data_IF_754910756304
#
_entry.id   IF_754910756304
#
_cell.length_a   1.000
_cell.length_b   1.000
_cell.length_c   1.000
_cell.angle_alpha   90.00
_cell.angle_beta   90.00
_cell.angle_gamma   90.00
#
_symmetry.space_group_name_H-M   'P 1'
#
loop_
_entity.id
_entity.type
_entity.pdbx_description
1 polymer ?
#
# COMPACT_ATOMS: atom_id res chain seq x y z
N UNK A 1 -3.62 -20.06 17.14
CA UNK A 1 -4.43 -19.77 17.52
C UNK A 1 -4.40 -18.35 18.80
N UNK A 2 -4.04 -17.52 19.10
CA UNK A 2 -4.10 -16.39 19.66
C UNK A 2 -5.01 -15.38 20.14
N UNK A 3 -5.16 -14.74 21.49
CA UNK A 3 -5.78 -13.73 22.06
C UNK A 3 -5.43 -13.10 22.58
N UNK A 4 -5.21 -11.57 22.51
CA UNK A 4 -4.88 -10.61 22.76
C UNK A 4 -5.55 -9.66 24.09
N UNK A 5 -4.99 -9.34 24.77
CA UNK A 5 -6.05 -8.59 25.91
C UNK A 5 -6.11 -7.10 25.61
N UNK A 6 -6.41 -6.16 26.38
CA UNK A 6 -5.83 -4.64 26.45
C UNK A 6 -4.70 -3.87 26.66
N UNK A 7 -4.13 -5.04 27.33
CA UNK A 7 -2.50 -4.56 27.97
C UNK A 7 -1.39 -4.99 26.98
N UNK A 8 -1.81 -5.41 26.24
CA UNK A 8 -0.88 -6.11 24.83
C UNK A 8 -0.79 -4.92 24.16
N UNK A 9 0.56 -4.81 23.59
CA UNK A 9 1.10 -3.58 22.96
C UNK A 9 1.33 -4.00 21.52
N UNK A 10 1.58 -3.08 20.32
CA UNK A 10 1.88 -3.69 19.34
C UNK A 10 2.51 -4.44 18.57
N UNK A 11 3.70 -4.29 19.41
CA UNK A 11 5.29 -4.95 18.92
C UNK A 11 4.98 -6.64 19.37
N UNK A 12 4.36 -6.71 20.33
CA UNK A 12 3.76 -8.37 21.27
C UNK A 12 3.21 -8.84 19.89
N UNK A 13 1.96 -8.27 19.22
CA UNK A 13 0.93 -8.59 18.75
C UNK A 13 1.99 -8.58 17.16
N UNK A 14 2.85 -7.92 16.84
CA UNK A 14 3.36 -7.69 15.79
C UNK A 14 4.69 -9.31 15.97
N UNK A 15 5.30 -9.05 16.99
CA UNK A 15 5.81 -10.45 16.79
C UNK A 15 5.50 -12.01 17.02
N UNK A 16 4.61 -11.65 17.66
CA UNK A 16 3.42 -13.15 18.12
C UNK A 16 2.70 -13.32 16.50
N UNK A 17 2.06 -12.44 15.99
CA UNK A 17 1.34 -12.83 14.94
C UNK A 17 1.56 -12.48 13.65
N UNK A 18 2.38 -11.71 13.79
CA UNK A 18 2.68 -11.14 11.80
C UNK A 18 4.16 -11.11 11.39
N UNK A 19 4.99 -11.35 12.48
CA UNK A 19 6.72 -11.88 12.19
C UNK A 19 6.71 -13.25 11.14
N UNK A 20 5.84 -13.99 11.62
CA UNK A 20 5.53 -15.51 10.75
C UNK A 20 4.77 -15.58 9.94
N UNK A 21 4.22 -14.30 9.63
CA UNK A 21 3.44 -14.43 7.95
C UNK A 21 4.52 -13.89 6.93
N UNK A 22 5.62 -12.68 7.90
CA UNK A 22 6.59 -12.07 6.93
C UNK A 22 7.68 -13.16 6.38
N UNK A 23 8.00 -13.94 7.55
CA UNK A 23 8.44 -15.46 7.02
C UNK A 23 8.17 -16.06 6.46
N UNK A 24 6.63 -16.55 5.99
CA UNK A 24 6.57 -17.43 4.92
C UNK A 24 6.12 -16.29 3.62
N UNK A 25 6.03 -14.63 3.58
CA UNK A 25 6.08 -14.15 2.76
C UNK A 25 7.37 -14.59 1.70
N UNK A 26 8.74 -14.26 2.87
CA UNK A 26 10.23 -14.34 2.55
C UNK A 26 10.50 -15.81 1.91
N UNK A 27 9.64 -17.11 2.18
CA UNK A 27 9.32 -18.35 1.45
C UNK A 27 8.48 -18.24 0.50
N UNK A 28 7.98 -17.37 -0.46
CA UNK A 28 7.46 -17.34 -1.53
C UNK A 28 6.21 -17.99 -1.20
N UNK A 29 5.42 -17.79 0.26
CA UNK A 29 4.03 -17.85 0.32
C UNK A 29 3.56 -16.48 0.02
N UNK A 30 2.39 -16.40 0.05
CA UNK A 30 1.09 -15.15 -0.25
C UNK A 30 0.48 -15.25 0.99
N UNK A 31 0.34 -14.25 1.53
CA UNK A 31 -0.21 -13.65 3.22
C UNK A 31 -1.28 -12.71 2.94
N UNK A 32 -2.15 -12.76 3.63
CA UNK A 32 -3.07 -11.99 3.83
C UNK A 32 -3.39 -11.49 5.30
N UNK A 33 -3.44 -10.44 5.78
CA UNK A 33 -3.53 -9.82 6.93
C UNK A 33 -5.32 -8.90 6.67
N UNK A 34 -6.09 -9.07 7.58
CA UNK A 34 -7.73 -8.66 7.65
C UNK A 34 -8.18 -8.11 9.03
N UNK A 35 -8.07 -7.06 9.09
CA UNK A 35 -8.90 -6.44 10.49
C UNK A 35 -10.05 -6.65 10.07
N UNK A 36 -11.03 -7.50 10.86
CA UNK A 36 -12.09 -6.80 10.93
C UNK A 36 -12.64 -7.02 12.81
N UNK A 37 -13.88 -6.24 12.50
CA UNK A 37 -14.61 -5.44 14.13
C UNK A 37 -15.73 -4.58 14.11
N UNK A 38 -16.44 -4.01 14.59
CA UNK A 38 -17.29 -2.89 15.22
C UNK A 38 -16.65 -1.33 14.61
N UNK A 39 -17.05 -0.47 14.55
CA UNK A 39 -16.77 1.17 14.32
C UNK A 39 -16.39 1.40 15.95
N UNK A 40 -14.82 1.87 15.83
CA UNK A 40 -14.34 2.24 17.14
C UNK A 40 -13.25 1.06 17.88
N UNK A 41 -13.40 -0.30 17.12
CA UNK A 41 -12.84 -1.66 17.63
C UNK A 41 -11.07 -1.33 17.84
N UNK A 42 -10.57 -0.47 17.37
CA UNK A 42 -9.11 -0.63 17.13
C UNK A 42 -8.98 -1.12 16.42
N UNK A 43 -9.90 -0.86 14.48
CA UNK A 43 -9.09 -1.32 13.19
C UNK A 43 -7.92 -0.77 12.63
N UNK A 44 -8.38 0.32 12.86
CA UNK A 44 -7.24 1.12 11.89
C UNK A 44 -5.70 1.27 12.77
N UNK A 45 -5.86 1.29 14.54
CA UNK A 45 -5.12 1.63 15.35
C UNK A 45 -4.24 0.51 15.07
N UNK A 46 -4.92 -0.79 15.17
CA UNK A 46 -3.54 -2.32 14.79
C UNK A 46 -3.25 -2.00 13.48
N UNK A 47 -3.68 -1.71 12.25
CA UNK A 47 -3.46 -2.03 11.01
C UNK A 47 -2.10 -0.83 10.53
N UNK A 48 -2.45 0.78 11.27
CA UNK A 48 -1.90 1.91 11.08
C UNK A 48 -1.53 2.30 9.32
N UNK A 49 -1.49 3.19 9.66
CA UNK A 49 -0.80 4.20 8.33
C UNK A 49 -0.05 5.33 8.18
N UNK A 50 1.22 5.14 9.23
CA UNK A 50 1.67 6.35 9.63
C UNK A 50 2.83 5.55 9.02
N UNK A 51 3.62 6.94 8.16
CA UNK A 51 4.84 7.09 7.18
C UNK A 51 6.24 6.62 8.26
N UNK A 52 6.41 6.48 9.66
CA UNK A 52 7.51 5.90 10.13
C UNK A 52 7.11 4.74 11.14
N UNK A 53 8.06 3.88 11.66
CA UNK A 53 7.67 3.38 12.93
C UNK A 53 8.45 3.84 14.22
N UNK A 54 7.47 3.69 14.96
CA UNK A 54 7.27 4.04 16.56
C UNK A 54 6.96 2.93 17.01
N UNK A 55 7.20 2.69 18.52
CA UNK A 55 6.56 2.35 19.95
C UNK A 55 5.02 1.74 19.62
N UNK A 56 4.31 2.84 18.87
CA UNK A 56 2.77 2.60 19.16
C UNK A 56 2.40 2.64 17.89
N UNK A 57 3.37 2.07 16.60
CA UNK A 57 3.29 1.86 15.21
C UNK A 57 1.91 0.95 15.12
N UNK A 58 1.30 0.64 13.85
CA UNK A 58 0.50 -0.53 13.99
C UNK A 58 1.30 -1.40 12.63
N UNK A 59 0.68 -2.71 11.90
CA UNK A 59 1.74 -3.73 11.41
C UNK A 59 1.91 -3.06 10.20
N UNK A 60 1.25 -1.84 9.39
CA UNK A 60 1.80 -1.81 8.06
C UNK A 60 2.92 -1.06 8.14
N UNK A 61 3.05 -0.05 8.48
CA UNK A 61 4.79 0.36 9.08
C UNK A 61 5.83 -0.49 9.42
N UNK A 62 5.77 -0.97 10.26
CA UNK A 62 6.74 -1.88 10.74
C UNK A 62 6.90 -3.37 9.57
N UNK A 63 5.63 -4.05 9.18
CA UNK A 63 6.06 -4.72 7.60
C UNK A 63 6.50 -4.54 6.59
N UNK A 64 6.33 -3.30 6.24
CA UNK A 64 7.29 -2.56 5.52
C UNK A 64 8.60 -2.22 5.94
N UNK A 65 8.84 -1.69 6.94
CA UNK A 65 10.40 -1.21 7.10
C UNK A 65 10.94 -3.10 7.53
N UNK A 66 10.28 -3.90 7.94
CA UNK A 66 11.13 -5.41 8.12
C UNK A 66 11.49 -6.03 6.69
N UNK A 67 10.70 -5.60 5.34
CA UNK A 67 10.98 -6.23 4.44
C UNK A 67 11.82 -5.14 3.90
N UNK A 68 11.68 -4.29 3.85
CA UNK A 68 12.98 -3.18 3.08
C UNK A 68 14.00 -3.70 4.00
N UNK A 69 14.32 -3.54 4.85
CA UNK A 69 15.67 -4.27 5.91
C UNK A 69 15.89 -5.51 5.42
N UNK A 70 15.07 -6.49 5.49
CA UNK A 70 15.44 -7.90 5.31
C UNK A 70 15.72 -8.27 3.55
N UNK A 71 15.48 -7.44 2.58
CA UNK A 71 16.19 -6.80 1.32
C UNK A 71 16.89 -6.44 1.46
N UNK A 72 17.57 -5.61 1.95
CA UNK A 72 18.86 -4.56 2.42
C UNK A 72 19.94 -5.63 3.09
N UNK A 73 19.90 -6.57 3.79
CA UNK A 73 20.36 -7.43 4.28
C UNK A 73 20.87 -8.75 3.34
N UNK A 74 19.86 -9.14 2.09
CA UNK A 74 19.95 -9.78 1.55
C UNK A 74 21.04 -10.02 0.68
N UNK A 75 21.14 -10.99 -0.27
CA UNK A 75 21.89 -11.48 -0.92
C UNK A 75 22.57 -10.19 -2.08
N UNK A 76 23.62 -9.63 -1.97
CA UNK A 76 24.10 -8.15 -2.64
C UNK A 76 24.24 -8.67 -4.18
N UNK A 77 24.09 -10.17 -4.91
CA UNK A 77 24.19 -10.77 -6.30
C UNK A 77 22.86 -10.59 -6.34
N UNK A 78 21.78 -10.49 -5.63
CA UNK A 78 20.13 -10.53 -6.17
C UNK A 78 19.92 -9.55 -6.29
N UNK A 79 18.79 -9.49 -7.49
CA UNK A 79 18.48 -8.00 -7.77
C UNK A 79 16.54 -8.37 -7.36
N UNK A 80 16.07 -7.67 -6.49
CA UNK A 80 14.96 -8.00 -6.07
C UNK A 80 14.26 -6.53 -6.67
N UNK A 81 12.67 -6.87 -6.94
CA UNK A 81 11.94 -5.72 -7.63
C UNK A 81 10.51 -5.76 -6.36
N UNK A 82 10.85 -4.21 -5.82
CA UNK A 82 9.54 -4.25 -4.46
C UNK A 82 8.48 -2.95 -4.71
N UNK A 83 7.27 -4.11 -5.40
CA UNK A 83 6.45 -3.24 -6.00
C UNK A 83 4.87 -3.07 -4.56
N UNK A 84 4.40 -1.75 -4.27
CA UNK A 84 3.53 -1.43 -3.62
C UNK A 84 2.41 -0.83 -4.30
N UNK A 85 1.36 -0.85 -3.49
CA UNK A 85 -0.16 -0.31 -4.41
C UNK A 85 -1.06 0.19 -2.49
N UNK A 86 -1.38 1.30 -2.57
CA UNK A 86 -2.31 1.25 -1.71
C UNK A 86 -3.50 1.82 -2.03
N UNK A 87 -4.77 0.94 -2.07
CA UNK A 87 -5.91 1.54 -2.14
C UNK A 87 -7.22 1.49 -1.62
N UNK A 88 -7.41 2.41 -1.89
CA UNK A 88 -9.32 2.42 -1.45
C UNK A 88 -10.56 1.77 -1.42
N UNK A 89 -11.34 0.94 -0.78
CA UNK A 89 -12.56 0.51 -1.41
C UNK A 89 -13.15 1.55 -0.68
N UNK A 90 -14.18 2.49 -1.40
CA UNK A 90 -15.11 3.57 -0.04
C UNK A 90 -16.31 3.79 -1.46
N UNK A 91 -17.14 3.11 -1.04
CA UNK A 91 -18.94 3.17 -1.64
C UNK A 91 -18.73 2.26 -2.84
N UNK A 92 -18.45 1.10 -3.14
CA UNK A 92 -17.97 0.77 -4.38
C UNK A 92 -16.68 1.47 -5.55
N UNK A 93 -16.44 2.69 -5.01
CA UNK A 93 -15.37 2.91 -5.85
C UNK A 93 -14.25 2.69 -5.21
N UNK A 94 -13.28 2.43 -6.48
CA UNK A 94 -11.97 2.19 -6.24
C UNK A 94 -10.99 3.30 -6.32
N UNK A 95 -10.48 3.43 -5.24
CA UNK A 95 -9.32 4.82 -5.47
C UNK A 95 -7.77 4.47 -5.17
N UNK A 96 -6.75 4.46 -6.00
CA UNK A 96 -5.33 4.52 -6.11
C UNK A 96 -4.90 5.77 -5.04
N UNK A 97 -4.71 6.11 -3.85
CA UNK A 97 -3.94 6.27 -2.60
C UNK A 97 -2.68 6.78 -3.13
N UNK A 98 -1.76 6.03 -3.94
CA UNK A 98 -0.80 6.86 -4.78
C UNK A 98 -0.63 7.14 -5.72
N UNK A 99 -1.78 7.42 -6.45
CA UNK A 99 -1.69 8.33 -7.78
C UNK A 99 -1.71 10.28 -7.03
N UNK A 100 -0.68 10.68 -7.51
CA UNK A 100 -0.85 12.22 -7.10
C UNK A 100 -1.22 13.18 -8.02
N UNK A 101 -1.99 12.28 -9.20
CA UNK A 101 -2.98 13.36 -10.03
C UNK A 101 -4.45 12.74 -9.50
N UNK A 102 -4.39 12.00 -8.17
CA UNK A 102 -6.31 11.92 -7.64
C UNK A 102 -6.52 12.64 -6.65
N UNK A 103 -4.91 13.59 -5.94
CA UNK A 103 -5.11 14.68 -4.77
C UNK A 103 -5.60 15.99 -5.48
N UNK A 104 -5.46 16.00 -6.66
CA UNK A 104 -5.97 17.74 -7.27
C UNK A 104 -7.14 18.02 -7.37
N UNK A 105 -8.07 16.58 -6.82
CA UNK A 105 -9.71 17.07 -7.24
C UNK A 105 -10.83 17.64 -6.33
N UNK A 106 -9.82 18.11 -5.23
CA UNK A 106 -10.23 18.62 -3.90
C UNK A 106 -9.80 19.96 -3.53
N UNK A 107 -9.52 20.63 -4.09
CA UNK A 107 -9.48 22.08 -3.92
C UNK A 107 -9.38 23.13 -4.86
N UNK A 108 -10.50 22.89 -5.76
CA UNK A 108 -10.97 23.98 -6.84
C UNK A 108 -12.60 24.45 -6.43
N UNK A 109 -12.35 25.13 -5.08
CA UNK A 109 -14.35 26.14 -4.89
C UNK A 109 -13.38 27.28 -4.24
N UNK A 110 -13.53 28.18 -5.47
CA UNK A 110 -12.93 29.80 -5.55
C UNK A 110 -11.70 30.01 -5.83
N UNK A 111 -11.07 30.43 -6.60
CA UNK A 111 -11.31 31.83 -6.77
C UNK A 111 -10.03 32.24 -8.31
N UNK A 112 -11.23 32.54 -9.51
CA UNK A 112 -10.54 33.51 -10.41
C UNK A 112 -9.49 34.60 -10.62
N UNK A 113 -8.20 34.42 -11.29
CA UNK A 113 -7.97 35.48 -11.27
C UNK A 113 -6.44 35.60 -12.38
N UNK A 114 -6.21 36.33 -13.92
CA UNK A 114 -5.49 35.87 -14.86
C UNK A 114 -3.81 36.11 -14.55
N UNK A 115 -3.40 35.73 -15.64
CA UNK A 115 -2.16 35.54 -16.26
C UNK A 115 -0.86 35.50 -15.75
N UNK A 116 0.15 34.78 -16.29
CA UNK A 116 1.63 35.25 -17.77
C UNK A 116 2.94 34.73 -16.57
N UNK A 117 3.61 34.13 -17.27
CA UNK A 117 5.06 34.04 -17.67
C UNK A 117 5.83 32.68 -17.30
N UNK A 118 6.60 32.72 -19.06
CA UNK A 118 7.44 31.14 -19.01
C UNK A 118 9.18 31.62 -17.91
N UNK A 119 9.14 29.84 -18.22
CA UNK A 119 10.67 29.51 -18.54
C UNK A 119 11.17 29.03 -16.81
N UNK A 120 12.03 28.27 -16.99
CA UNK A 120 13.33 27.02 -18.03
C UNK A 120 13.31 25.66 -17.34
N UNK A 121 14.00 24.52 -18.09
CA UNK A 121 14.25 23.81 -17.89
C UNK A 121 14.21 21.95 -17.62
N UNK A 122 14.88 21.45 -18.81
CA UNK A 122 14.45 20.10 -19.18
C UNK A 122 14.91 19.01 -18.17
N UNK A 123 14.56 17.94 -17.65
CA UNK A 123 15.02 16.94 -17.85
C UNK A 123 13.49 15.67 -17.89
N UNK A 124 13.45 14.76 -18.63
CA UNK A 124 12.50 13.87 -18.83
C UNK A 124 12.03 12.62 -17.71
N UNK A 125 11.28 12.03 -17.45
CA UNK A 125 10.74 10.94 -18.57
C UNK A 125 9.76 11.48 -19.25
N UNK A 126 9.52 11.04 -20.01
CA UNK A 126 7.99 10.85 -21.10
C UNK A 126 7.47 9.60 -20.74
N UNK A 127 6.42 9.24 -19.94
CA UNK A 127 5.35 8.16 -20.03
C UNK A 127 4.37 9.23 -20.39
N UNK A 128 3.57 9.48 -21.54
CA UNK A 128 2.13 9.67 -21.30
C UNK A 128 1.26 8.77 -20.93
N UNK A 129 0.99 8.26 -19.74
CA UNK A 129 0.66 6.88 -19.80
C UNK A 129 -1.37 7.72 -19.99
N UNK A 130 -2.07 7.49 -21.10
CA UNK A 130 -3.21 8.01 -21.24
C UNK A 130 -4.29 8.04 -19.90
N UNK A 131 -5.30 8.80 -20.18
CA UNK A 131 -6.08 9.33 -18.94
C UNK A 131 -7.12 7.67 -18.53
N UNK A 132 -7.32 6.47 -18.72
CA UNK A 132 -7.79 5.67 -18.47
C UNK A 132 -7.39 4.16 -18.28
N UNK A 133 -6.16 4.26 -17.67
CA UNK A 133 -5.49 2.63 -16.72
C UNK A 133 -6.40 3.04 -15.69
N UNK A 134 -7.71 2.61 -15.77
CA UNK A 134 -9.32 2.55 -14.39
C UNK A 134 -8.47 1.16 -13.30
N UNK A 135 -8.16 1.18 -12.61
CA UNK A 135 -7.78 0.23 -11.73
C UNK A 135 -9.28 -0.81 -11.69
N UNK A 136 -9.58 -2.11 -11.93
CA UNK A 136 -10.75 -2.73 -12.45
C UNK A 136 -10.45 -4.17 -11.16
N UNK A 137 -11.55 -4.47 -10.54
CA UNK A 137 -11.33 -5.59 -10.06
C UNK A 137 -11.99 -6.96 -11.28
N UNK A 138 -11.30 -7.63 -11.67
CA UNK A 138 -11.86 -9.00 -12.75
C UNK A 138 -11.70 -9.76 -11.97
N UNK A 139 -12.81 -10.78 -12.32
CA UNK A 139 -12.43 -12.76 -11.44
C UNK A 139 -11.98 -12.88 -12.75
N UNK A 140 -10.78 -14.01 -12.59
CA UNK A 140 -10.42 -15.19 -13.29
C UNK A 140 -11.31 -15.96 -13.62
N UNK A 141 -11.67 -15.98 -15.02
CA UNK A 141 -12.60 -16.81 -15.27
C UNK A 141 -12.28 -18.41 -14.97
N UNK A 142 -10.90 -18.88 -15.00
CA UNK A 142 -10.26 -19.99 -15.16
C UNK A 142 -9.89 -20.01 -13.45
N UNK A 143 -9.42 -19.76 -12.66
CA UNK A 143 -8.92 -19.66 -11.09
C UNK A 143 -9.80 -19.64 -10.15
N UNK A 144 -11.35 -19.02 -10.15
CA UNK A 144 -11.93 -18.12 -9.45
C UNK A 144 -10.88 -17.18 -8.36
N UNK A 145 -10.25 -17.16 -9.09
CA UNK A 145 -9.36 -15.65 -7.91
C UNK A 145 -9.52 -13.99 -8.59
N UNK A 146 -9.71 -13.13 -7.41
CA UNK A 146 -9.73 -12.18 -7.95
C UNK A 146 -9.08 -11.36 -8.22
N UNK A 147 -8.38 -10.69 -9.65
CA UNK A 147 -7.34 -9.78 -10.07
C UNK A 147 -7.37 -8.46 -10.04
N UNK A 148 -6.48 -7.75 -9.39
CA UNK A 148 -6.53 -5.84 -9.80
C UNK A 148 -5.86 -5.50 -10.47
N UNK A 149 -6.24 -5.55 -11.97
CA UNK A 149 -5.92 -5.00 -12.92
C UNK A 149 -5.52 -3.18 -12.91
N UNK A 150 -4.38 -2.93 -13.19
CA UNK A 150 -4.33 -1.78 -13.12
C UNK A 150 -2.78 -1.18 -12.18
N UNK A 151 -2.24 -1.76 -11.13
CA UNK A 151 -0.79 -2.12 -11.02
C UNK A 151 -0.21 -2.70 -11.92
N UNK A 152 0.71 -2.07 -12.72
CA UNK A 152 1.34 -3.23 -13.80
C UNK A 152 1.76 -4.39 -13.58
N UNK A 153 1.71 -5.45 -13.71
CA UNK A 153 2.73 -6.50 -14.05
C UNK A 153 3.26 -6.52 -15.26
N UNK A 154 3.97 -6.73 -15.22
CA UNK A 154 5.33 -6.80 -15.89
C UNK A 154 5.63 -8.02 -16.22
N UNK A 155 5.01 -8.77 -17.46
CA UNK A 155 5.46 -10.50 -17.71
C UNK A 155 7.21 -10.36 -18.17
N UNK A 156 7.59 -11.31 -17.03
CA UNK A 156 9.24 -11.84 -17.43
C UNK A 156 8.80 -12.42 -18.95
#
# INVERSE_FOLDING_TARGET
DRVYDQDSDQSSLYTASIEPLVNQFFAGYNCTVIAYGQTGSGKTYTMGSASYVSQDSGLIPRVIAEICRRVEEGNPDETIELTCSFIELYNEEIRDLLDPSAAVVESTSSRSTNNGGLTGGKRGISRTVAPSDKIRIIEDPTSKNIIVIGCTEEPV
#
